data_IF_543801373477
#
_entry.id   IF_543801373477
#
_cell.length_a   1.000
_cell.length_b   1.000
_cell.length_c   1.000
_cell.angle_alpha   90.00
_cell.angle_beta   90.00
_cell.angle_gamma   90.00
#
_symmetry.space_group_name_H-M   'P 1'
#
loop_
_entity.id
_entity.type
_entity.pdbx_description
1 polymer ?
#
# COMPACT_ATOMS: atom_id res chain seq x y z
N UNK A 1 -0.03 18.24 -8.15
CA UNK A 1 0.21 16.05 -7.55
C UNK A 1 1.41 15.94 -7.92
N UNK A 2 2.09 15.36 -7.17
CA UNK A 2 3.09 14.58 -7.30
C UNK A 2 2.76 12.88 -8.44
N UNK A 3 4.01 12.33 -8.92
CA UNK A 3 3.83 11.19 -9.50
C UNK A 3 4.14 9.77 -8.47
N UNK A 4 4.05 8.92 -8.59
CA UNK A 4 3.81 7.49 -7.88
C UNK A 4 5.41 6.90 -7.99
N UNK A 5 6.08 7.55 -8.84
CA UNK A 5 7.59 7.39 -9.27
C UNK A 5 8.77 8.25 -7.34
N UNK A 6 7.60 9.15 -7.08
CA UNK A 6 8.35 10.32 -6.53
C UNK A 6 7.71 10.11 -4.86
N UNK A 7 7.19 9.27 -4.86
CA UNK A 7 6.46 8.92 -3.63
C UNK A 7 6.68 7.24 -2.76
N UNK A 8 6.87 6.31 -4.30
CA UNK A 8 6.80 4.63 -3.49
C UNK A 8 8.66 4.79 -3.31
N UNK A 9 9.20 3.90 -2.94
CA UNK A 9 10.26 3.77 -2.39
C UNK A 9 10.87 2.49 -3.14
N UNK A 10 9.94 1.46 -3.59
CA UNK A 10 10.21 0.06 -3.73
C UNK A 10 8.87 -0.45 -4.55
N UNK A 11 9.08 -1.19 -5.59
CA UNK A 11 8.33 -1.76 -5.77
C UNK A 11 7.11 -2.53 -5.35
N UNK A 12 7.01 -2.88 -3.79
CA UNK A 12 6.16 -3.35 -2.85
C UNK A 12 5.35 -1.99 -2.26
N UNK A 13 5.64 -0.99 -2.50
CA UNK A 13 5.04 0.60 -2.26
C UNK A 13 3.78 0.89 -3.22
N UNK A 14 4.26 0.31 -4.65
CA UNK A 14 3.79 0.83 -5.60
C UNK A 14 2.67 -0.50 -5.93
N UNK A 15 2.97 -1.69 -5.65
CA UNK A 15 1.49 -3.12 -5.60
C UNK A 15 0.63 -2.38 -4.70
N UNK A 16 1.15 -2.01 -3.79
CA UNK A 16 0.54 -1.21 -2.35
C UNK A 16 -0.64 -0.39 -2.16
N UNK A 17 -0.06 0.31 -3.02
CA UNK A 17 -0.94 1.92 -3.68
C UNK A 17 -1.60 1.48 -4.35
N UNK A 18 -1.49 0.37 -6.17
CA UNK A 18 -2.27 -0.27 -6.91
C UNK A 18 -3.42 -1.22 -6.19
N UNK A 19 -3.11 -1.91 -5.11
CA UNK A 19 -4.12 -2.10 -4.61
C UNK A 19 -5.06 -1.76 -3.58
N UNK A 20 -4.43 -0.84 -3.14
CA UNK A 20 -5.31 0.17 -2.14
C UNK A 20 -6.38 1.15 -3.29
N UNK A 21 -5.70 1.21 -4.21
CA UNK A 21 -6.77 2.17 -5.57
C UNK A 21 -7.78 0.98 -5.89
N UNK A 22 -7.45 -0.29 -6.29
CA UNK A 22 -8.63 -1.42 -6.58
C UNK A 22 -9.55 -1.41 -5.27
N UNK A 23 -9.20 -1.36 -4.07
CA UNK A 23 -10.33 -1.77 -3.04
C UNK A 23 -10.97 -0.33 -3.06
N UNK A 24 -10.49 0.53 -2.64
CA UNK A 24 -11.20 1.62 -2.42
C UNK A 24 -12.27 2.38 -3.84
N UNK A 25 -11.74 1.57 -5.24
CA UNK A 25 -13.05 1.91 -6.32
C UNK A 25 -13.49 0.63 -6.54
N UNK A 26 -13.49 -0.74 -5.65
CA UNK A 26 -14.34 -1.44 -5.27
C UNK A 26 -15.44 -0.63 -4.11
N UNK A 27 -14.74 -0.41 -3.28
CA UNK A 27 -16.11 0.45 -1.58
C UNK A 27 -17.13 1.47 -2.47
N UNK A 28 -16.26 2.02 -3.53
CA UNK A 28 -17.04 3.44 -4.31
C UNK A 28 -17.80 2.67 -5.26
N UNK A 29 -17.79 1.85 -6.31
CA UNK A 29 -18.97 1.17 -6.90
C UNK A 29 -19.43 0.34 -6.50
N UNK A 30 -19.34 -0.70 -5.54
CA UNK A 30 -19.37 -2.04 -5.30
C UNK A 30 -19.64 -3.39 -5.85
N UNK A 31 -18.63 -3.28 -6.90
CA UNK A 31 -18.12 -3.85 -8.28
C UNK A 31 -17.34 -5.02 -7.80
N UNK A 32 -17.36 -6.23 -8.00
CA UNK A 32 -16.28 -7.27 -7.71
C UNK A 32 -14.65 -7.17 -8.68
N UNK A 33 -14.96 -6.92 -9.47
CA UNK A 33 -14.29 -6.80 -10.74
C UNK A 33 -12.94 -6.33 -9.94
N UNK A 34 -13.61 -4.62 -9.29
CA UNK A 34 -12.54 -3.88 -8.74
C UNK A 34 -11.51 -4.94 -7.61
N UNK A 35 -12.31 -6.15 -7.00
CA UNK A 35 -11.44 -6.64 -6.27
C UNK A 35 -10.91 -7.43 -6.71
N UNK A 36 -11.06 -8.65 -7.82
CA UNK A 36 -10.55 -9.57 -8.44
C UNK A 36 -9.10 -9.01 -8.98
N UNK A 37 -9.14 -7.60 -9.61
CA UNK A 37 -7.77 -6.96 -10.37
C UNK A 37 -6.67 -6.97 -9.42
N UNK A 38 -7.02 -6.05 -7.77
CA UNK A 38 -6.47 -6.47 -6.49
C UNK A 38 -5.77 -7.59 -6.48
N UNK A 39 -6.19 -8.79 -6.18
CA UNK A 39 -6.01 -10.44 -6.22
C UNK A 39 -4.79 -10.38 -7.67
N UNK A 40 -5.58 -10.97 -8.71
CA UNK A 40 -4.78 -11.16 -9.76
C UNK A 40 -3.82 -10.44 -10.02
N UNK A 41 -3.17 -9.16 -9.69
CA UNK A 41 -2.23 -8.17 -9.90
C UNK A 41 -1.22 -8.83 -8.84
N UNK A 42 -1.89 -9.17 -7.74
CA UNK A 42 -0.87 -9.19 -6.44
C UNK A 42 -0.18 -10.48 -6.53
N UNK A 43 -1.05 -11.71 -7.11
CA UNK A 43 -0.89 -13.03 -7.27
C UNK A 43 -0.04 -13.36 -8.84
N UNK A 44 0.10 -12.43 -9.32
CA UNK A 44 1.11 -12.35 -10.53
C UNK A 44 2.61 -12.20 -10.31
N UNK A 45 2.55 -11.15 -9.17
CA UNK A 45 3.82 -10.61 -9.07
C UNK A 45 4.20 -11.28 -7.49
N UNK A 46 3.74 -11.71 -7.26
CA UNK A 46 4.05 -12.50 -5.75
C UNK A 46 3.63 -14.15 -5.38
N UNK A 47 2.70 -14.44 -6.67
CA UNK A 47 2.15 -15.78 -6.54
C UNK A 47 1.30 -16.10 -5.45
N UNK A 48 0.26 -16.99 -5.79
CA UNK A 48 -1.32 -17.06 -5.26
C UNK A 48 -1.34 -17.12 -3.73
N UNK A 49 -0.22 -17.40 -3.18
CA UNK A 49 -0.56 -17.69 -1.35
C UNK A 49 0.18 -16.29 -1.07
N UNK A 50 1.19 -15.52 -1.46
CA UNK A 50 1.79 -14.44 -0.50
C UNK A 50 1.19 -13.04 -1.29
N UNK A 51 0.40 -13.06 -3.00
CA UNK A 51 -0.68 -12.16 -3.09
C UNK A 51 -1.86 -11.96 -2.60
N UNK A 52 -2.33 -12.86 -1.72
CA UNK A 52 -3.56 -13.18 -1.62
C UNK A 52 -2.89 -12.37 0.02
N UNK A 53 -1.64 -12.77 0.45
CA UNK A 53 -1.59 -12.40 1.77
C UNK A 53 -1.30 -10.55 1.77
N UNK A 54 -1.07 -10.24 0.77
CA UNK A 54 -0.35 -8.97 0.86
C UNK A 54 -1.70 -7.96 0.55
N UNK A 55 -2.72 -8.61 -0.68
CA UNK A 55 -3.71 -7.86 -0.65
C UNK A 55 -4.86 -8.03 0.98
N UNK A 56 -4.81 -9.12 1.57
CA UNK A 56 -5.55 -8.79 2.62
C UNK A 56 -4.74 -7.84 3.76
N UNK A 57 -3.46 -7.95 3.69
CA UNK A 57 -2.70 -6.60 4.50
C UNK A 57 -3.17 -5.44 4.29
N UNK A 58 -3.17 -4.81 2.86
CA UNK A 58 -4.06 -3.81 2.26
C UNK A 58 -5.46 -3.63 2.41
N UNK A 59 -5.74 -4.73 1.95
CA UNK A 59 -7.30 -4.44 2.79
C UNK A 59 -7.63 -4.13 4.23
N UNK A 60 -7.01 -4.59 4.95
CA UNK A 60 -6.89 -4.05 6.50
C UNK A 60 -6.64 -2.95 6.68
N UNK A 61 -5.53 -2.21 6.02
CA UNK A 61 -5.25 -0.74 6.45
C UNK A 61 -6.16 -0.01 6.31
N UNK A 62 -6.55 0.02 4.78
CA UNK A 62 -7.90 1.27 4.09
C UNK A 62 -9.03 0.52 4.84
N UNK A 63 -9.77 -0.59 5.12
CA UNK A 63 -10.83 -0.84 6.10
C UNK A 63 -10.55 -0.08 7.47
N UNK A 64 -9.53 -0.13 7.74
CA UNK A 64 -9.13 0.88 9.38
C UNK A 64 -8.88 1.93 8.98
N UNK A 65 -8.41 2.58 8.17
CA UNK A 65 -8.55 4.08 7.52
C UNK A 65 -10.39 4.94 7.32
N UNK A 66 -11.02 3.16 6.66
CA UNK A 66 -12.35 4.20 6.00
C UNK A 66 -13.23 3.94 7.54
N UNK A 67 -12.67 3.02 8.50
CA UNK A 67 -13.78 3.35 10.10
C UNK A 67 -13.21 4.26 10.62
N UNK A 68 -11.88 5.00 10.98
CA UNK A 68 -11.13 6.19 11.26
C UNK A 68 -11.22 7.47 11.05
N UNK A 69 -11.32 7.52 9.89
CA UNK A 69 -11.04 8.41 9.23
C UNK A 69 -12.33 9.58 9.27
N UNK A 70 -12.05 10.92 9.60
CA UNK A 70 -13.13 11.51 9.24
C UNK A 70 -12.87 12.07 8.15
N UNK A 71 -14.08 12.30 7.52
CA UNK A 71 -14.94 12.98 6.24
C UNK A 71 -14.29 12.13 4.99
N UNK A 72 -13.89 12.52 3.54
CA UNK A 72 -14.19 12.29 2.35
C UNK A 72 -12.47 11.68 2.09
N UNK A 73 -12.54 10.29 1.19
CA UNK A 73 -10.76 9.58 1.02
C UNK A 73 -11.08 9.98 -0.84
N UNK A 74 -9.87 10.81 -1.11
CA UNK A 74 -9.67 10.69 -2.89
C UNK A 74 -8.42 9.80 -3.14
N UNK A 75 -8.63 9.33 -3.95
CA UNK A 75 -8.01 8.49 -4.90
C UNK A 75 -7.92 8.68 -6.36
N UNK A 76 -6.99 8.24 -7.19
CA UNK A 76 -6.80 8.18 -8.53
C UNK A 76 -7.37 6.38 -8.92
N UNK A 77 -7.46 6.73 -10.39
CA UNK A 77 -7.86 5.45 -10.28
C UNK A 77 -6.39 4.60 -10.78
N UNK A 78 -6.39 3.30 -10.57
CA UNK A 78 -5.29 2.39 -10.31
C UNK A 78 -4.17 2.55 -11.46
N UNK A 79 -4.58 2.92 -12.39
CA UNK A 79 -3.47 2.81 -13.91
C UNK A 79 -3.23 4.28 -13.43
N UNK A 80 -3.43 4.97 -13.10
CA UNK A 80 -2.78 6.45 -12.92
C UNK A 80 -1.28 6.81 -12.35
N UNK A 81 -0.87 7.11 -13.11
CA UNK A 81 0.72 7.49 -12.87
C UNK A 81 0.71 9.02 -11.69
N UNK A 82 0.12 9.65 -11.50
CA UNK A 82 -0.29 10.56 -10.39
C UNK A 82 -0.73 10.03 -9.21
N UNK A 83 -0.41 10.91 -8.04
CA UNK A 83 -1.24 10.19 -6.63
C UNK A 83 -2.09 11.80 -6.24
N UNK A 84 -2.67 11.35 -5.32
CA UNK A 84 -3.42 12.85 -4.38
C UNK A 84 -2.68 12.97 -2.92
N UNK A 85 -2.82 13.99 -2.66
CA UNK A 85 -2.41 14.35 -1.25
C UNK A 85 -2.92 12.99 -0.44
N UNK A 86 -3.83 12.63 0.08
CA UNK A 86 -4.34 11.13 0.65
C UNK A 86 -3.45 9.89 0.25
N UNK A 87 -3.32 9.60 -0.82
CA UNK A 87 -2.56 8.69 -1.25
C UNK A 87 -1.13 8.76 -0.83
N UNK A 88 -0.90 10.12 -1.07
CA UNK A 88 0.94 10.41 -0.33
C UNK A 88 0.86 9.98 1.03
N UNK A 89 0.29 10.43 1.71
CA UNK A 89 -0.23 10.09 3.28
C UNK A 89 0.19 8.73 3.48
N UNK A 90 -0.89 7.85 2.42
CA UNK A 90 -0.92 6.59 2.33
C UNK A 90 0.05 6.01 2.65
N UNK A 91 1.03 5.93 1.69
CA UNK A 91 1.94 5.57 1.37
C UNK A 91 3.55 6.27 2.27
N UNK A 92 3.54 7.32 2.62
CA UNK A 92 3.89 7.66 3.83
C UNK A 92 3.94 7.03 5.16
N UNK A 93 2.65 6.82 6.03
CA UNK A 93 2.02 6.07 7.00
C UNK A 93 2.37 4.45 6.93
N UNK A 94 2.87 4.18 5.35
CA UNK A 94 3.16 2.25 5.40
C UNK A 94 4.75 2.46 5.53
N UNK A 95 5.15 3.52 4.87
CA UNK A 95 6.72 3.63 5.07
C UNK A 95 7.18 3.78 7.12
N UNK A 96 6.40 4.67 7.39
CA UNK A 96 6.86 5.33 8.68
C UNK A 96 6.99 3.44 9.36
N UNK A 97 5.62 3.01 8.93
CA UNK A 97 5.70 1.57 9.34
C UNK A 97 6.81 0.14 9.50
N UNK A 98 6.90 0.12 7.81
CA UNK A 98 8.18 -0.65 7.46
C UNK A 98 9.46 -0.07 8.09
N UNK A 99 9.81 1.19 8.35
CA UNK A 99 10.56 1.84 8.78
C UNK A 99 10.91 1.95 10.50
N UNK A 100 9.62 0.95 11.21
CA UNK A 100 9.58 1.03 12.58
C UNK A 100 9.16 2.49 13.64
N UNK A 101 9.04 3.28 12.77
CA UNK A 101 9.03 4.35 13.18
C UNK A 101 7.53 4.75 14.22
N UNK A 102 7.30 3.78 15.10
CA UNK A 102 6.39 3.64 15.50
C UNK A 102 5.64 5.23 16.20
N UNK A 103 5.86 6.19 16.74
CA UNK A 103 5.36 7.45 17.17
C UNK A 103 5.53 8.35 15.95
N UNK A 104 5.94 8.34 14.90
CA UNK A 104 5.59 9.03 13.58
C UNK A 104 4.70 8.28 12.74
N UNK A 105 4.63 6.97 12.95
CA UNK A 105 3.32 6.05 12.73
C UNK A 105 1.94 6.59 13.33
N UNK A 106 2.37 6.75 14.50
CA UNK A 106 0.87 7.33 15.58
C UNK A 106 0.58 8.38 14.95
N UNK A 107 1.53 9.04 14.78
CA UNK A 107 1.37 11.00 14.72
C UNK A 107 0.74 10.99 12.93
N UNK A 108 1.27 10.18 12.06
CA UNK A 108 0.49 10.34 10.49
C UNK A 108 -1.01 9.73 10.53
N UNK A 109 -0.95 8.52 11.56
CA UNK A 109 -2.27 7.80 11.22
C UNK A 109 -3.38 8.50 11.84
N UNK A 110 -2.79 9.55 13.09
CA UNK A 110 -3.83 10.18 13.52
C UNK A 110 -4.06 11.52 12.30
N UNK A 111 -3.35 12.50 11.27
CA UNK A 111 -3.33 12.89 10.89
C UNK A 111 -4.18 12.68 9.84
N UNK A 112 -3.91 11.49 8.88
CA UNK A 112 -4.74 10.91 7.76
C UNK A 112 -6.23 10.80 8.41
N UNK A 113 -6.85 10.61 9.54
CA UNK A 113 -7.84 10.20 9.98
C UNK A 113 -8.44 11.69 10.51
N UNK A 114 -7.65 12.34 10.44
CA UNK A 114 -8.02 13.97 10.61
C UNK A 114 -8.36 13.68 12.84
N UNK A 115 -8.06 13.07 13.33
CA UNK A 115 -8.94 12.43 14.64
C UNK A 115 -7.12 12.45 15.63
N UNK A 116 -7.74 12.21 16.97
CA UNK A 116 -6.66 12.86 18.20
C UNK A 116 -5.94 11.40 18.04
N UNK A 117 -6.46 10.37 17.32
CA UNK A 117 -5.90 8.87 17.78
C UNK A 117 -6.31 7.97 16.48
N UNK A 118 -5.67 7.25 15.70
CA UNK A 118 -6.07 6.05 15.22
C UNK A 118 -5.87 4.09 15.49
N UNK A 119 -6.07 4.19 16.71
CA UNK A 119 -5.48 2.87 16.61
C UNK A 119 -5.57 1.87 15.81
N UNK A 120 -6.91 1.32 15.31
CA UNK A 120 -7.21 0.02 14.62
C UNK A 120 -6.10 0.81 13.47
N UNK A 121 -5.93 1.73 12.65
CA UNK A 121 -5.18 1.97 11.44
C UNK A 121 -3.69 1.93 11.99
N UNK A 122 -2.89 2.29 13.14
CA UNK A 122 -1.55 1.63 13.61
C UNK A 122 -1.64 0.19 13.88
N UNK A 123 -2.72 -0.37 14.42
CA UNK A 123 -2.49 -1.64 14.13
C UNK A 123 -2.65 -2.33 13.16
N UNK A 124 -3.32 -2.38 12.05
CA UNK A 124 -3.15 -2.86 10.45
C UNK A 124 -2.04 -2.56 9.97
N UNK A 125 -1.32 -1.51 10.33
CA UNK A 125 -0.18 -0.93 9.85
C UNK A 125 0.90 -1.91 10.58
N UNK A 126 0.94 -2.01 11.53
CA UNK A 126 1.76 -2.98 12.45
C UNK A 126 2.15 -4.62 11.46
N UNK A 127 0.33 -4.64 11.54
CA UNK A 127 0.80 -5.97 11.31
C UNK A 127 1.14 -6.48 9.99
N UNK A 128 0.47 -5.45 9.26
CA UNK A 128 1.19 -5.34 7.73
C UNK A 128 3.02 -5.58 7.15
N UNK A 129 3.69 -4.79 8.17
CA UNK A 129 5.10 -4.65 8.32
C UNK A 129 5.62 -5.85 7.39
N UNK A 130 5.65 -7.04 8.37
CA UNK A 130 6.58 -8.07 8.10
C UNK A 130 6.03 -8.72 6.28
N UNK A 131 4.26 -8.69 5.90
CA UNK A 131 4.28 -9.04 4.38
C UNK A 131 4.74 -8.17 3.66
N UNK A 132 4.72 -6.87 3.81
CA UNK A 132 5.16 -5.83 2.95
C UNK A 132 6.93 -6.21 2.93
N UNK A 133 6.94 -5.88 3.75
CA UNK A 133 8.61 -6.10 3.66
C UNK A 133 9.06 -7.53 2.93
N UNK A 134 8.27 -8.57 3.00
CA UNK A 134 8.58 -10.21 1.95
C UNK A 134 8.27 -10.08 0.67
N UNK A 135 7.62 -9.11 0.73
CA UNK A 135 6.91 -8.57 -0.89
C UNK A 135 8.34 -7.44 -1.70
N UNK A 136 8.47 -7.19 -0.80
CA UNK A 136 9.34 -6.09 -1.17
C UNK A 136 10.90 -6.34 -1.50
N UNK A 137 11.19 -7.47 -0.85
CA UNK A 137 12.54 -8.86 -1.02
C UNK A 137 12.07 -9.37 -2.52
N UNK A 138 10.90 -9.81 -2.41
CA UNK A 138 10.78 -10.63 -3.64
C UNK A 138 10.65 -9.84 -5.36
N UNK A 139 10.71 -8.75 -4.87
CA UNK A 139 9.90 -8.01 -5.85
C UNK A 139 11.38 -6.90 -6.24
N UNK A 140 12.50 -6.85 -5.46
CA UNK A 140 13.23 -6.24 -5.66
C UNK A 140 13.92 -6.97 -6.64
N UNK A 141 14.59 -5.94 -7.48
CA UNK A 141 15.33 -6.48 -9.05
C UNK A 141 16.73 -7.49 -8.50
N UNK A 142 16.41 -8.91 -9.46
CA UNK A 142 17.55 -9.68 -8.97
C UNK A 142 18.84 -8.97 -9.36
N UNK A 143 20.02 -9.11 -7.62
CA UNK A 143 21.04 -8.05 -7.93
C UNK A 143 21.46 -9.24 -9.35
N UNK A 144 21.66 -8.04 -10.38
CA UNK A 144 22.75 -8.74 -11.39
C UNK A 144 24.19 -9.06 -10.97
N UNK A 145 24.73 -10.40 -11.19
CA UNK A 145 25.81 -11.01 -11.07
C UNK A 145 26.95 -9.74 -11.24
N UNK A 146 27.80 -9.07 -10.48
CA UNK A 146 28.81 -8.49 -11.34
C UNK A 146 29.96 -9.27 -11.59
N UNK A 147 29.86 -9.05 -13.04
CA UNK A 147 31.04 -10.29 -14.07
C UNK A 147 29.99 -11.36 -14.70
N UNK A 148 29.42 -10.97 -15.87
CA UNK A 148 29.37 -11.55 -17.16
C UNK A 148 29.74 -10.70 -18.19
N UNK A 149 31.08 -10.18 -18.50
CA UNK A 149 31.71 -10.13 -19.40
C UNK A 149 31.61 -11.02 -20.44
N UNK A 150 30.15 -11.32 -21.13
CA UNK A 150 30.74 -11.78 -22.68
C UNK A 150 30.84 -11.46 -23.61
N UNK A 151 32.04 -11.85 -24.31
CA UNK A 151 32.96 -11.31 -25.64
C UNK A 151 31.95 -11.33 -26.84
#
# INVERSE_FOLDING_TARGET
>A
MRRVADICGDEADILALSVARFVAAGYMTSDVACWNAAFDGAEQLLGPTEGCRFVACVVAIIRALRAERDGDWSFMPASCCRVTGHECALVTLINRGRQRLWTDLEAAAAEITGREAAPRLVAAVRAAVGPLDAAAQRLAPASCPAGAVLH
#
